data_IF_476456035790
#
_entry.id   IF_476456035790
#
_cell.length_a   1.000
_cell.length_b   1.000
_cell.length_c   1.000
_cell.angle_alpha   90.00
_cell.angle_beta   90.00
_cell.angle_gamma   90.00
#
_symmetry.space_group_name_H-M   'P 1'
#
loop_
_entity.id
_entity.type
_entity.pdbx_description
1 polymer ?
#
# COMPACT_ATOMS: atom_id res chain seq x y z
N UNK A 1 15.15 9.53 14.04
CA UNK A 1 14.45 9.83 14.72
C UNK A 1 13.94 8.72 16.06
N UNK A 2 13.10 8.23 15.37
CA UNK A 2 12.23 7.39 16.24
C UNK A 2 13.13 6.46 17.11
N UNK A 3 13.80 5.60 16.36
CA UNK A 3 15.11 4.88 17.19
C UNK A 3 16.08 5.57 18.14
N UNK A 4 16.11 6.93 17.63
CA UNK A 4 16.94 7.62 18.88
C UNK A 4 16.29 7.92 19.87
N UNK A 5 14.89 8.11 19.85
CA UNK A 5 13.65 8.29 20.81
C UNK A 5 13.17 6.92 21.50
N UNK A 6 13.45 5.85 21.48
CA UNK A 6 13.48 4.76 22.31
C UNK A 6 12.66 3.63 21.61
N UNK A 7 11.57 4.40 20.39
CA UNK A 7 10.56 3.26 19.82
C UNK A 7 11.15 2.20 18.87
N UNK A 8 10.28 0.98 19.18
CA UNK A 8 9.95 -0.07 18.47
C UNK A 8 10.09 0.79 16.94
N UNK A 9 11.09 -0.06 15.76
CA UNK A 9 10.55 0.80 14.62
C UNK A 9 10.50 -0.59 13.67
N UNK A 10 9.37 -1.06 13.21
CA UNK A 10 8.73 -1.76 12.45
C UNK A 10 8.72 -1.28 10.94
N UNK A 11 9.79 -1.72 9.74
CA UNK A 11 9.37 -1.17 8.69
C UNK A 11 8.85 -1.90 7.27
N UNK A 12 7.97 -1.58 6.92
CA UNK A 12 7.53 -2.32 6.11
C UNK A 12 7.35 -1.81 4.31
N UNK A 13 8.63 -2.40 3.74
CA UNK A 13 9.00 -1.52 2.63
C UNK A 13 8.87 -2.53 1.21
N UNK A 14 9.22 -3.77 1.22
CA UNK A 14 8.83 -4.37 0.00
C UNK A 14 7.59 -5.50 0.31
N UNK A 15 6.88 -5.99 -0.49
CA UNK A 15 6.12 -7.09 -0.61
C UNK A 15 6.20 -8.24 -0.51
N UNK A 16 5.51 -9.85 -0.67
CA UNK A 16 6.02 -10.90 -0.72
C UNK A 16 7.15 -10.85 -1.82
N UNK A 17 6.59 -10.66 -3.02
CA UNK A 17 7.38 -11.38 -4.45
C UNK A 17 9.03 -10.64 -4.16
N UNK A 18 9.46 -9.87 -3.31
CA UNK A 18 10.54 -9.91 -3.45
C UNK A 18 11.36 -10.83 -2.40
N UNK A 19 10.78 -11.69 -2.07
CA UNK A 19 11.25 -12.48 -0.67
C UNK A 19 12.09 -13.51 -1.35
N UNK A 20 12.22 -13.50 -2.35
CA UNK A 20 12.81 -14.57 -3.73
C UNK A 20 14.09 -13.73 -3.65
N UNK A 21 13.88 -12.06 -4.20
CA UNK A 21 15.33 -11.91 -4.56
C UNK A 21 16.30 -11.40 -3.90
N UNK A 22 15.32 -10.97 -2.26
CA UNK A 22 16.21 -10.75 -1.12
C UNK A 22 16.55 -11.96 -0.54
N UNK A 23 16.46 -13.03 -0.43
CA UNK A 23 17.08 -14.16 -0.08
C UNK A 23 17.85 -14.58 -1.35
N UNK A 24 17.77 -14.41 -2.35
CA UNK A 24 19.11 -14.14 -3.48
C UNK A 24 20.47 -13.52 -3.13
N UNK A 25 20.08 -12.53 -2.85
CA UNK A 25 20.98 -11.33 -2.24
C UNK A 25 22.23 -11.55 -1.51
N UNK A 26 23.29 -12.71 -1.85
CA UNK A 26 24.26 -13.28 -0.53
C UNK A 26 25.67 -12.09 -0.68
N UNK A 27 25.72 -11.51 -1.61
CA UNK A 27 26.95 -10.38 -1.81
C UNK A 27 26.29 -9.00 -1.12
N UNK A 28 24.88 -8.71 -0.87
CA UNK A 28 24.23 -7.80 -0.30
C UNK A 28 24.06 -6.41 -1.56
N UNK A 29 23.80 -6.89 -2.75
CA UNK A 29 24.24 -6.12 -3.76
C UNK A 29 23.02 -4.92 -3.83
N UNK A 30 21.84 -6.33 -4.08
CA UNK A 30 20.50 -5.60 -3.91
C UNK A 30 20.16 -4.90 -2.69
N UNK A 31 20.46 -5.12 -1.15
CA UNK A 31 20.70 -4.53 -0.02
C UNK A 31 21.13 -3.15 -0.59
N UNK A 32 22.29 -2.88 -1.31
CA UNK A 32 23.27 -1.56 -1.70
C UNK A 32 22.34 -0.76 -2.56
N UNK A 33 21.68 -1.52 -3.61
CA UNK A 33 21.28 -0.62 -4.48
C UNK A 33 19.72 -0.04 -3.87
N UNK A 34 18.53 -1.07 -3.18
CA UNK A 34 18.27 -0.62 -1.76
C UNK A 34 18.15 0.60 -1.23
N UNK A 35 19.86 0.90 -0.75
CA UNK A 35 20.00 1.86 -0.06
C UNK A 35 20.66 2.98 -0.68
N UNK A 36 21.17 2.92 -1.92
CA UNK A 36 21.46 4.22 -2.49
C UNK A 36 20.26 4.46 -3.77
N UNK A 37 19.60 4.03 -3.76
CA UNK A 37 18.34 4.56 -4.52
C UNK A 37 17.18 5.14 -3.19
N UNK A 38 17.23 6.87 -4.45
CA UNK A 38 17.03 8.00 -3.42
C UNK A 38 15.07 8.28 -3.72
N UNK A 39 14.16 8.68 -2.92
CA UNK A 39 12.79 8.76 -3.03
C UNK A 39 12.58 9.18 -4.27
N UNK A 40 12.99 9.90 -5.07
CA UNK A 40 12.97 10.55 -6.33
C UNK A 40 13.31 10.13 -7.15
N UNK A 41 14.21 8.64 -7.51
CA UNK A 41 14.08 7.69 -8.43
C UNK A 41 12.63 6.47 -8.13
N UNK A 42 12.47 6.20 -6.91
CA UNK A 42 11.34 5.81 -6.28
C UNK A 42 10.33 5.67 -6.77
N UNK A 43 10.18 6.53 -7.18
CA UNK A 43 8.49 7.95 -7.70
C UNK A 43 9.12 7.46 -9.41
N UNK A 44 10.21 7.55 -9.99
CA UNK A 44 9.74 7.77 -11.37
C UNK A 44 9.72 6.04 -11.34
N UNK A 45 10.30 5.17 -10.78
CA UNK A 45 10.38 3.69 -10.89
C UNK A 45 8.84 2.97 -11.07
N UNK A 46 7.93 3.71 -10.20
CA UNK A 46 6.81 2.91 -10.16
C UNK A 46 5.65 4.22 -11.23
N UNK A 47 6.27 4.67 -12.25
CA UNK A 47 5.09 5.48 -13.19
C UNK A 47 6.14 5.00 -14.35
N UNK A 48 7.56 4.78 -15.18
CA UNK A 48 7.88 4.70 -16.15
C UNK A 48 7.47 3.00 -16.34
N UNK A 49 7.05 2.10 -15.68
CA UNK A 49 6.92 0.95 -16.02
C UNK A 49 8.29 -0.13 -16.03
N UNK A 50 7.95 -1.58 -16.36
CA UNK A 50 9.27 -2.78 -15.79
C UNK A 50 10.28 -2.63 -16.73
N UNK A 51 10.81 -2.55 -18.07
CA UNK A 51 11.57 -2.21 -18.84
C UNK A 51 12.30 -1.05 -18.18
N UNK A 52 11.90 0.35 -18.11
CA UNK A 52 12.67 1.60 -17.03
C UNK A 52 13.12 0.82 -15.41
N UNK A 53 12.77 -0.23 -15.11
CA UNK A 53 12.68 -0.42 -14.17
C UNK A 53 13.96 -1.57 -14.59
N UNK A 54 14.09 -2.18 -15.17
CA UNK A 54 14.99 -3.46 -15.81
C UNK A 54 16.76 -2.58 -15.96
N UNK A 55 16.05 -1.78 -16.87
CA UNK A 55 17.55 -0.97 -17.29
C UNK A 55 18.28 -0.09 -16.13
N UNK A 56 17.19 0.74 -15.10
CA UNK A 56 17.80 1.62 -14.36
C UNK A 56 17.68 1.29 -13.12
N UNK A 57 17.03 0.58 -12.60
CA UNK A 57 17.85 -0.41 -11.31
C UNK A 57 18.18 -1.38 -11.50
N UNK A 58 18.02 -2.68 -12.24
CA UNK A 58 18.85 -3.74 -11.78
C UNK A 58 20.13 -3.65 -13.00
N UNK A 59 19.72 -2.66 -14.09
CA UNK A 59 21.02 -2.83 -15.46
C UNK A 59 21.77 -2.12 -15.32
N UNK A 60 22.25 -1.15 -14.18
CA UNK A 60 23.75 -0.44 -13.82
C UNK A 60 25.00 -1.42 -13.44
N UNK A 61 24.11 -2.57 -12.56
CA UNK A 61 25.45 -3.65 -12.31
C UNK A 61 24.94 -4.90 -13.15
N UNK A 62 25.83 -5.65 -13.73
CA UNK A 62 25.44 -6.30 -14.39
C UNK A 62 24.79 -8.05 -13.53
N UNK A 63 25.45 -8.33 -12.12
CA UNK A 63 24.82 -9.04 -11.36
C UNK A 63 23.48 -8.70 -10.74
N UNK A 64 22.85 -7.46 -10.46
CA UNK A 64 21.61 -7.12 -10.23
C UNK A 64 20.95 -7.42 -11.87
N UNK A 65 21.35 -7.29 -12.76
CA UNK A 65 20.25 -7.41 -14.06
C UNK A 65 20.19 -9.25 -14.06
N UNK A 66 21.41 -10.21 -14.08
CA UNK A 66 21.34 -11.55 -13.48
C UNK A 66 20.00 -11.91 -12.74
N UNK A 67 19.81 -11.41 -11.70
CA UNK A 67 18.76 -11.38 -10.54
C UNK A 67 17.34 -11.37 -11.21
N UNK A 68 17.04 -10.76 -12.29
CA UNK A 68 16.19 -10.52 -12.81
C UNK A 68 15.82 -11.27 -13.86
N UNK A 69 16.77 -11.82 -14.94
CA UNK A 69 16.78 -12.46 -16.36
C UNK A 69 15.82 -12.86 -16.58
N UNK A 70 15.28 -13.71 -15.55
CA UNK A 70 13.99 -14.77 -15.47
C UNK A 70 12.48 -13.97 -15.28
N UNK A 71 12.43 -12.84 -14.99
CA UNK A 71 11.35 -12.06 -14.79
C UNK A 71 10.42 -11.70 -15.86
N UNK A 72 9.64 -11.02 -16.39
CA UNK A 72 9.59 -10.45 -17.67
C UNK A 72 9.29 -9.09 -17.19
N UNK A 73 9.05 -7.87 -18.17
CA UNK A 73 8.85 -6.47 -18.07
C UNK A 73 7.78 -6.20 -17.00
N UNK A 74 6.33 -6.60 -17.35
CA UNK A 74 5.18 -6.45 -16.29
C UNK A 74 5.38 -7.78 -15.01
N UNK A 75 5.93 -8.45 -14.85
CA UNK A 75 6.29 -8.80 -13.79
C UNK A 75 7.39 -7.86 -12.89
N UNK A 76 8.49 -7.06 -13.08
CA UNK A 76 9.11 -6.28 -12.72
C UNK A 76 8.43 -5.08 -12.57
N UNK A 77 7.30 -4.53 -13.28
CA UNK A 77 6.86 -3.50 -12.81
C UNK A 77 5.29 -3.87 -11.91
N UNK A 78 5.01 -5.02 -11.74
CA UNK A 78 4.11 -5.59 -10.66
C UNK A 78 4.52 -5.78 -9.37
N UNK A 79 5.89 -5.55 -8.81
CA UNK A 79 6.28 -5.66 -7.55
C UNK A 79 6.45 -4.95 -6.79
N UNK A 80 5.22 -5.77 -5.53
CA UNK A 80 4.77 -5.11 -4.86
C UNK A 80 5.31 -3.84 -3.80
N UNK A 81 5.19 -2.98 -3.28
CA UNK A 81 5.55 -2.54 -1.80
C UNK A 81 4.87 -2.94 -0.49
N UNK A 82 5.39 -2.84 0.37
CA UNK A 82 5.28 -3.98 1.09
C UNK A 82 4.03 -3.20 2.21
N UNK A 83 3.27 -1.93 1.75
CA UNK A 83 2.54 -1.10 2.62
C UNK A 83 0.93 -1.67 1.91
N UNK A 84 1.24 -2.10 0.64
CA UNK A 84 -0.27 -3.12 0.06
C UNK A 84 0.09 -4.62 -0.13
N UNK A 85 0.93 -5.32 1.07
CA UNK A 85 0.85 -6.27 1.20
C UNK A 85 0.44 -6.76 2.92
N UNK A 86 -0.68 -7.64 2.61
CA UNK A 86 -1.62 -7.92 3.92
C UNK A 86 -1.07 -8.49 4.66
N UNK A 87 -0.10 -9.49 4.80
CA UNK A 87 0.73 -10.21 4.98
C UNK A 87 1.88 -9.44 5.87
N UNK A 88 2.87 -8.61 4.85
CA UNK A 88 3.55 -8.05 5.79
C UNK A 88 3.13 -7.06 6.80
N UNK A 89 1.72 -6.27 6.03
CA UNK A 89 1.22 -5.58 7.32
C UNK A 89 0.67 -6.45 8.12
N UNK A 90 -0.23 -7.72 8.44
CA UNK A 90 -0.36 -8.20 9.25
C UNK A 90 0.63 -8.63 10.28
N UNK A 91 1.71 -8.79 9.86
CA UNK A 91 3.28 -9.37 10.58
C UNK A 91 3.99 -7.54 11.60
N UNK A 92 3.36 -6.98 10.67
CA UNK A 92 4.08 -5.65 11.71
C UNK A 92 3.16 -5.23 12.51
N UNK A 93 1.66 -5.28 12.28
CA UNK A 93 0.33 -4.86 13.43
C UNK A 93 0.92 -6.09 14.44
N UNK A 94 1.14 -7.48 14.29
CA UNK A 94 1.45 -8.68 15.17
C UNK A 94 2.50 -8.25 15.88
N UNK A 95 3.79 -7.88 15.34
CA UNK A 95 4.76 -7.64 15.85
C UNK A 95 4.81 -5.78 16.70
N UNK A 96 4.01 -5.18 16.24
CA UNK A 96 3.57 -4.42 17.78
C UNK A 96 2.40 -4.22 18.35
N UNK A 97 2.38 -5.15 18.58
CA UNK A 97 0.84 -5.79 19.53
C UNK A 97 1.56 -6.94 20.80
N UNK A 98 2.67 -7.53 20.47
CA UNK A 98 3.40 -8.40 21.20
C UNK A 98 4.35 -7.79 22.20
N UNK A 99 4.19 -8.50 23.68
CA UNK A 99 4.66 -7.81 24.51
C UNK A 99 5.93 -7.20 24.37
N UNK A 100 6.06 -5.89 24.34
CA UNK A 100 7.44 -4.70 24.22
C UNK A 100 7.13 -3.76 25.31
N UNK A 101 8.40 -3.17 25.67
CA UNK A 101 8.91 -2.22 26.90
C UNK A 101 8.41 -1.12 26.07
N UNK A 102 8.29 -0.69 24.73
CA UNK A 102 8.43 0.97 23.89
C UNK A 102 7.59 1.06 23.34
N UNK A 103 6.98 1.98 22.80
CA UNK A 103 5.83 2.56 21.60
C UNK A 103 6.59 1.93 20.28
N UNK A 104 5.39 1.51 19.37
CA UNK A 104 6.01 0.77 18.26
C UNK A 104 5.86 2.13 17.16
N UNK A 105 6.30 2.35 16.18
CA UNK A 105 6.50 3.13 14.91
C UNK A 105 6.20 2.23 14.02
N UNK A 106 5.04 1.78 13.00
CA UNK A 106 5.07 1.12 11.59
C UNK A 106 5.85 2.40 10.65
N UNK A 107 5.87 2.20 9.66
CA UNK A 107 6.74 2.64 8.35
C UNK A 107 6.53 1.87 7.42
N UNK A 108 4.96 1.98 6.59
CA UNK A 108 4.62 1.17 5.69
C UNK A 108 4.57 2.25 4.10
N UNK A 109 5.53 1.57 3.00
CA UNK A 109 5.97 1.72 2.15
C UNK A 109 4.71 1.62 1.37
N UNK A 110 3.73 2.82 0.55
CA UNK A 110 2.86 2.70 -0.29
C UNK A 110 3.22 3.61 -1.89
N UNK A 111 2.19 3.25 -2.74
CA UNK A 111 2.50 3.98 -3.94
C UNK A 111 1.33 4.41 -3.94
N UNK A 112 1.27 6.08 -3.85
CA UNK A 112 0.12 6.95 -3.92
C UNK A 112 -0.61 6.88 -4.76
N UNK A 113 -2.04 6.79 -4.79
CA UNK A 113 -3.01 6.63 -5.50
C UNK A 113 -3.15 4.88 -6.51
N UNK A 114 -2.73 4.59 -5.34
CA UNK A 114 -2.83 2.76 -6.02
C UNK A 114 -4.17 2.71 -6.21
N UNK A 115 -4.35 1.86 -7.19
CA UNK A 115 -5.91 0.95 -7.28
C UNK A 115 -6.63 2.13 -7.97
N UNK A 116 -6.38 3.49 -8.70
CA UNK A 116 -7.53 4.43 -9.08
C UNK A 116 -6.96 4.40 -10.82
N UNK A 117 -6.41 3.85 -11.07
CA UNK A 117 -5.89 3.44 -12.52
C UNK A 117 -4.62 4.13 -13.49
N UNK A 118 -3.73 4.49 -14.27
CA UNK A 118 -2.56 5.27 -14.78
C UNK A 118 -3.23 6.64 -14.45
N UNK A 119 -4.27 7.36 -14.77
CA UNK A 119 -4.23 8.69 -14.51
C UNK A 119 -3.76 9.23 -12.92
N UNK A 120 -4.02 8.48 -12.09
CA UNK A 120 -3.62 8.95 -10.63
C UNK A 120 -2.67 7.93 -9.57
N UNK A 121 -2.17 6.81 -10.01
CA UNK A 121 -1.32 5.74 -9.96
C UNK A 121 -0.48 6.59 -10.19
N UNK A 122 0.63 6.75 -9.04
CA UNK A 122 2.26 7.78 -8.93
C UNK A 122 2.15 8.86 -9.43
N UNK A 123 1.19 9.27 -10.51
CA UNK A 123 1.68 10.71 -11.02
C UNK A 123 1.19 11.60 -9.41
N UNK A 124 2.24 12.97 -9.47
CA UNK A 124 1.95 14.43 -8.66
C UNK A 124 0.31 14.85 -9.39
N UNK A 125 -0.88 14.04 -9.59
CA UNK A 125 -1.69 15.01 -9.43
C UNK A 125 -2.21 16.06 -8.24
N UNK A 126 -2.11 17.13 -8.89
CA UNK A 126 -2.49 18.04 -8.40
C UNK A 126 -4.08 18.39 -7.47
N UNK A 127 -4.39 18.62 -6.79
CA UNK A 127 -5.36 19.18 -6.40
C UNK A 127 -6.86 19.16 -6.93
N UNK A 128 -6.63 19.64 -8.19
CA UNK A 128 -7.17 19.64 -9.28
C UNK A 128 -8.23 18.47 -9.91
N UNK A 129 -7.78 17.35 -9.88
CA UNK A 129 -9.01 16.19 -9.96
C UNK A 129 -10.01 15.75 -8.79
N UNK A 130 -11.19 16.79 -9.05
CA UNK A 130 -12.02 16.71 -7.76
C UNK A 130 -13.77 15.56 -8.27
N UNK A 131 -13.15 15.23 -9.10
CA UNK A 131 -14.20 14.00 -10.09
C UNK A 131 -13.66 13.09 -10.85
N UNK A 132 -14.05 11.48 -10.60
CA UNK A 132 -13.46 10.64 -11.31
C UNK A 132 -14.70 10.95 -13.07
N UNK A 133 -13.99 10.81 -13.72
CA UNK A 133 -14.85 10.35 -14.92
C UNK A 133 -15.57 9.38 -14.85
N UNK A 134 -16.66 8.70 -15.71
CA UNK A 134 -17.16 7.10 -15.74
C UNK A 134 -16.45 6.69 -16.04
N UNK A 135 -15.67 6.39 -17.08
CA UNK A 135 -14.59 5.55 -17.63
C UNK A 135 -13.59 5.70 -16.13
N UNK A 136 -13.62 6.02 -15.29
CA UNK A 136 -12.17 5.70 -14.38
C UNK A 136 -12.89 5.17 -13.36
N UNK A 137 -14.53 5.48 -13.26
CA UNK A 137 -15.19 4.56 -12.41
C UNK A 137 -15.43 3.05 -12.48
N UNK A 138 -15.70 2.88 -13.85
CA UNK A 138 -16.20 1.87 -14.33
C UNK A 138 -14.97 0.59 -14.49
N UNK A 139 -13.51 1.58 -14.38
CA UNK A 139 -12.04 0.48 -14.06
C UNK A 139 -12.09 0.60 -12.55
N UNK A 140 -12.45 1.21 -11.85
CA UNK A 140 -12.57 1.02 -10.48
C UNK A 140 -13.32 0.19 -10.22
N UNK A 141 -14.63 -0.14 -10.51
CA UNK A 141 -15.78 -1.02 -10.66
C UNK A 141 -14.89 -2.24 -10.64
N UNK A 142 -14.23 -3.17 -12.00
CA UNK A 142 -14.00 -3.74 -12.56
C UNK A 142 -12.73 -4.39 -11.61
N UNK A 143 -12.02 -3.45 -11.21
CA UNK A 143 -10.45 -4.07 -10.72
C UNK A 143 -11.13 -4.01 -8.55
N UNK A 144 -11.76 -3.76 -8.39
CA UNK A 144 -12.25 -4.23 -7.37
C UNK A 144 -13.83 -5.47 -7.06
N UNK A 145 -13.83 -6.15 -8.77
CA UNK A 145 -14.55 -7.05 -8.23
C UNK A 145 -16.14 -6.59 -7.82
N UNK A 146 -16.37 -5.32 -7.97
CA UNK A 146 -17.80 -5.20 -8.00
C UNK A 146 -19.02 -5.30 -8.74
N UNK A 147 -18.83 -5.97 -10.01
CA UNK A 147 -19.60 -5.84 -11.08
C UNK A 147 -20.81 -6.32 -10.85
N UNK A 148 -20.96 -7.50 -9.96
CA UNK A 148 -22.61 -8.12 -9.27
C UNK A 148 -23.10 -7.58 -8.44
N UNK A 149 -22.53 -6.40 -7.72
CA UNK A 149 -23.31 -5.55 -6.85
C UNK A 149 -23.08 -4.08 -7.29
N UNK A 150 -22.53 -3.39 -8.21
CA UNK A 150 -22.95 -2.25 -8.72
C UNK A 150 -23.16 -2.67 -10.12
N UNK A 151 -24.31 -2.07 -11.00
CA UNK A 151 -24.20 -1.79 -12.08
C UNK A 151 -23.88 -0.89 -12.77
N UNK A 152 -23.49 -1.17 -14.23
CA UNK A 152 -22.72 0.06 -14.84
C UNK A 152 -23.50 1.69 -15.11
N UNK A 153 -24.52 1.17 -15.50
CA UNK A 153 -26.46 1.86 -15.75
C UNK A 153 -25.77 2.94 -14.46
N UNK A 154 -25.67 2.79 -12.66
CA UNK A 154 -25.69 3.21 -12.00
C UNK A 154 -24.37 4.49 -11.95
N UNK A 155 -23.25 4.20 -12.35
CA UNK A 155 -22.21 5.00 -13.02
C UNK A 155 -22.51 6.00 -13.51
N UNK A 156 -23.52 6.22 -14.32
CA UNK A 156 -23.74 6.94 -15.68
C UNK A 156 -24.01 8.48 -15.13
N UNK A 157 -24.33 8.32 -13.58
CA UNK A 157 -25.12 10.02 -13.12
C UNK A 157 -24.23 11.14 -13.02
N UNK A 158 -24.16 12.12 -12.86
CA UNK A 158 -23.49 13.10 -11.95
C UNK A 158 -22.84 12.67 -10.63
N UNK A 159 -23.47 11.89 -10.16
CA UNK A 159 -22.61 11.41 -8.65
C UNK A 159 -23.30 9.95 -8.63
N UNK A 160 -21.61 9.64 -8.05
CA UNK A 160 -21.07 7.50 -7.76
C UNK A 160 -21.86 7.41 -7.16
N UNK A 161 -23.09 6.15 -7.12
CA UNK A 161 -23.79 5.71 -6.03
C UNK A 161 -23.12 5.12 -4.57
N UNK A 162 -23.99 5.27 -3.52
CA UNK A 162 -23.04 5.15 -2.56
C UNK A 162 -23.17 3.13 -2.55
N UNK A 163 -22.68 2.28 -2.27
CA UNK A 163 -22.79 0.92 -1.86
C UNK A 163 -22.71 0.44 -0.46
N UNK A 164 -24.03 0.14 0.15
CA UNK A 164 -24.20 -1.12 1.04
C UNK A 164 -24.45 -2.65 1.17
N UNK A 165 -23.33 -3.41 1.72
CA UNK A 165 -23.42 -4.31 1.75
C UNK A 165 -24.92 -4.90 2.25
N UNK A 166 -25.29 -6.42 1.81
CA UNK A 166 -26.31 -6.83 2.93
C UNK A 166 -25.92 -7.41 4.14
N UNK A 167 -26.74 -7.28 5.31
CA UNK A 167 -26.90 -6.94 6.74
C UNK A 167 -26.14 -9.02 6.88
N UNK A 168 -26.70 -9.61 5.76
CA UNK A 168 -25.84 -10.89 6.33
C UNK A 168 -24.30 -11.81 5.69
N UNK A 169 -23.90 -10.46 4.34
CA UNK A 169 -22.46 -11.00 3.83
C UNK A 169 -21.66 -10.85 4.87
N UNK A 170 -20.94 -11.85 4.21
CA UNK A 170 -19.40 -12.19 5.39
C UNK A 170 -18.66 -10.97 5.53
N UNK A 171 -18.79 -9.81 5.34
CA UNK A 171 -18.18 -8.79 5.63
C UNK A 171 -18.70 -8.17 6.52
N UNK A 172 -20.09 -7.84 6.63
CA UNK A 172 -20.96 -7.34 7.43
C UNK A 172 -20.74 -8.37 9.24
N UNK A 173 -20.86 -9.68 9.07
CA UNK A 173 -20.19 -10.76 9.66
C UNK A 173 -18.89 -10.69 10.74
N UNK A 174 -18.13 -10.24 9.75
CA UNK A 174 -16.09 -9.93 10.33
C UNK A 174 -16.57 -8.56 11.02
N UNK A 175 -17.46 -7.60 10.67
CA UNK A 175 -18.00 -6.42 11.82
C UNK A 175 -18.15 -6.37 12.90
N UNK A 176 -18.89 -7.61 12.67
CA UNK A 176 -20.08 -7.56 14.32
C UNK A 176 -18.66 -8.55 15.18
N UNK A 177 -17.83 -9.35 15.08
CA UNK A 177 -17.00 -9.73 15.41
C UNK A 177 -15.69 -8.93 16.51
N UNK A 178 -15.52 -8.12 15.75
CA UNK A 178 -14.61 -7.45 16.38
C UNK A 178 -15.11 -5.78 17.39
N UNK A 179 -15.79 -6.38 18.18
CA UNK A 179 -16.09 -4.55 19.22
C UNK A 179 -17.11 -3.68 18.36
N UNK A 180 -17.77 -3.71 17.17
CA UNK A 180 -18.08 -2.70 16.72
C UNK A 180 -17.77 -1.71 16.10
N UNK A 181 -18.13 -0.51 15.39
CA UNK A 181 -17.31 0.65 14.94
C UNK A 181 -16.06 1.26 16.00
N UNK A 182 -14.93 1.10 15.78
CA UNK A 182 -13.39 1.62 17.00
C UNK A 182 -14.02 3.14 16.89
N UNK A 183 -14.39 4.03 15.97
CA UNK A 183 -14.28 5.44 16.05
C UNK A 183 -15.51 5.82 17.05
N UNK A 184 -16.24 5.03 17.76
CA UNK A 184 -17.56 5.85 18.99
C UNK A 184 -17.01 6.79 19.51
N UNK A 185 -17.26 7.98 19.87
CA UNK A 185 -17.12 8.82 21.20
C UNK A 185 -18.40 9.08 21.56
N UNK A 186 -18.11 8.45 22.88
CA UNK A 186 -19.16 8.56 24.41
C UNK A 186 -19.19 10.03 25.06
N UNK A 187 -20.58 10.59 24.74
CA UNK A 187 -20.45 11.88 25.08
C UNK A 187 -20.61 12.48 26.68
N UNK A 188 -19.83 11.44 27.27
CA UNK A 188 -20.03 12.24 28.55
C UNK A 188 -18.77 11.36 29.52
N UNK A 189 -17.43 12.11 29.05
CA UNK A 189 -16.28 12.37 29.90
C UNK A 189 -15.91 13.81 29.72
N UNK A 190 -16.73 14.38 31.08
CA UNK A 190 -16.73 15.24 31.95
C UNK A 190 -15.26 16.31 31.88
N UNK A 191 -14.50 16.73 31.46
CA UNK A 191 -13.47 17.23 31.27
C UNK A 191 -13.02 18.09 32.83
N UNK A 192 -12.46 17.06 33.89
CA UNK A 192 -11.88 17.84 34.94
C UNK A 192 -10.22 17.32 34.70
N UNK A 193 -9.21 18.27 34.13
CA UNK A 193 -8.13 18.15 33.89
C UNK A 193 -7.53 19.07 35.17
N UNK A 194 -7.84 18.82 36.58
CA UNK A 194 -7.00 19.34 37.44
C UNK A 194 -4.98 19.59 37.27
N UNK A 195 -4.96 20.13 37.30
CA UNK A 195 -3.42 20.73 37.13
C UNK A 195 -3.44 20.89 38.46
N UNK A 196 -2.30 20.12 39.06
CA UNK A 196 -1.48 20.38 40.26
C UNK A 196 0.16 20.03 39.97
#
# INVERSE_FOLDING_TARGET
MFRGAGWNVVKVIWGSEWDELIGADVDGILLNKFNSTVDGEYQRLAVEGGDYVREHFFGPDPRLRAMVDHLSDEQLADLPRGGHDYEKVYAAYRNATEENDAPTVILAKTIKGWTLGEGFEARNATHQIKKMTTNELLALRERLHLEDEIPESSLTGDRAPYYRPDEDSPSTSTWCSVDGPSAARSPNVGSEIVVR
#
